data_IF_471279166539
#
_entry.id   IF_471279166539
#
_cell.length_a   1.000
_cell.length_b   1.000
_cell.length_c   1.000
_cell.angle_alpha   90.00
_cell.angle_beta   90.00
_cell.angle_gamma   90.00
#
_symmetry.space_group_name_H-M   'P 1'
#
loop_
_entity.id
_entity.type
_entity.pdbx_description
1 polymer ?
#
# COMPACT_ATOMS: atom_id res chain seq x y z
N UNK A 1 -23.18 4.25 -3.20
CA UNK A 1 -23.14 3.28 -2.94
C UNK A 1 -21.99 2.58 -3.89
N UNK A 2 -21.22 1.99 -3.46
CA UNK A 2 -20.27 1.58 -4.04
C UNK A 2 -20.50 0.58 -4.87
N UNK A 3 -20.74 0.42 -6.65
CA UNK A 3 -21.09 -0.57 -7.55
C UNK A 3 -20.10 -2.03 -7.18
N UNK A 4 -20.18 -2.62 -6.46
CA UNK A 4 -19.96 -4.17 -6.36
C UNK A 4 -20.40 -5.25 -7.82
N UNK A 5 -19.29 -5.02 -8.27
CA UNK A 5 -19.25 -6.29 -9.27
C UNK A 5 -19.04 -7.18 -8.74
N UNK A 6 -19.78 -8.58 -9.00
CA UNK A 6 -20.18 -9.55 -7.84
C UNK A 6 -18.65 -10.49 -9.06
N UNK A 7 -18.65 -9.82 -10.18
CA UNK A 7 -17.45 -10.70 -10.61
C UNK A 7 -15.85 -10.46 -9.83
N UNK A 8 -15.75 -9.33 -9.28
CA UNK A 8 -14.44 -9.22 -9.23
C UNK A 8 -14.43 -9.72 -7.85
N UNK A 9 -15.30 -10.05 -6.66
CA UNK A 9 -15.87 -10.60 -5.39
C UNK A 9 -15.54 -11.68 -5.92
N UNK A 10 -15.64 -12.61 -6.18
CA UNK A 10 -15.94 -14.10 -6.72
C UNK A 10 -14.23 -14.10 -6.90
N UNK A 11 -13.63 -13.03 -7.96
CA UNK A 11 -12.07 -13.29 -8.34
C UNK A 11 -11.14 -13.78 -6.72
N UNK A 12 -11.42 -12.37 -6.11
CA UNK A 12 -10.83 -12.31 -4.65
C UNK A 12 -10.98 -13.20 -4.02
N UNK A 13 -12.25 -13.42 -3.61
CA UNK A 13 -12.77 -14.79 -2.91
C UNK A 13 -11.92 -16.17 -2.92
N UNK A 14 -11.54 -16.56 -4.42
CA UNK A 14 -10.99 -17.72 -5.04
C UNK A 14 -8.96 -17.36 -4.63
N UNK A 15 -8.85 -16.34 -5.33
CA UNK A 15 -7.09 -15.97 -4.79
C UNK A 15 -6.97 -16.03 -3.27
N UNK A 16 -7.91 -15.47 -2.24
CA UNK A 16 -7.44 -15.79 -0.53
C UNK A 16 -7.27 -16.51 -0.07
N UNK A 17 -8.24 -17.90 -1.14
CA UNK A 17 -7.73 -18.78 0.24
C UNK A 17 -7.29 -19.64 0.37
N UNK A 18 -7.12 -19.94 1.59
CA UNK A 18 -5.68 -20.71 1.32
C UNK A 18 -4.06 -19.77 1.59
N UNK A 19 -4.73 -18.71 1.69
CA UNK A 19 -3.55 -17.90 1.88
C UNK A 19 -2.92 -17.15 3.26
N UNK A 20 -1.84 -17.29 3.84
CA UNK A 20 -1.16 -16.55 5.28
C UNK A 20 -1.73 -15.24 5.38
N UNK A 21 -1.15 -14.50 4.10
CA UNK A 21 -1.08 -13.42 4.12
C UNK A 21 -1.60 -12.45 2.55
N UNK A 22 -2.19 -10.85 2.60
CA UNK A 22 -2.58 -10.40 1.43
C UNK A 22 -1.44 -9.35 1.00
N UNK A 23 -1.31 -9.39 -0.18
CA UNK A 23 -1.04 -7.86 -0.27
C UNK A 23 -1.09 -7.01 -1.81
N UNK A 24 -1.13 -6.20 -0.93
CA UNK A 24 -2.30 -5.18 -2.19
C UNK A 24 -1.63 -4.19 -2.92
N UNK A 25 -0.55 -4.53 -3.93
CA UNK A 25 0.21 -3.43 -4.55
C UNK A 25 0.04 -2.83 -5.99
N UNK A 26 -1.12 -2.91 -6.12
CA UNK A 26 -2.14 -2.85 -7.49
C UNK A 26 -2.72 -1.36 -7.46
N UNK A 27 -2.10 -0.02 -8.63
CA UNK A 27 -2.52 0.78 -8.88
C UNK A 27 -2.84 0.76 -10.40
N UNK A 28 -4.21 1.56 -10.53
CA UNK A 28 -4.23 2.30 -11.80
C UNK A 28 -3.36 1.93 -12.72
N UNK A 29 -1.83 2.96 -12.56
CA UNK A 29 -0.62 2.93 -13.71
C UNK A 29 -0.91 4.70 -14.18
N UNK A 30 0.34 4.79 -15.24
CA UNK A 30 -0.03 6.01 -15.48
C UNK A 30 -0.72 6.27 -16.78
N UNK A 31 -1.47 7.33 -17.10
CA UNK A 31 -2.31 7.74 -18.11
C UNK A 31 -3.45 6.83 -18.04
N UNK A 32 -3.58 6.43 -16.81
CA UNK A 32 -5.42 6.40 -16.76
C UNK A 32 -6.03 7.44 -15.77
N UNK A 33 -7.27 7.53 -16.15
CA UNK A 33 -7.88 8.72 -15.54
C UNK A 33 -8.45 8.65 -14.12
N UNK A 34 -9.15 9.74 -13.94
CA UNK A 34 -9.49 10.18 -12.38
C UNK A 34 -10.42 8.66 -11.52
N UNK A 35 -11.71 8.96 -12.64
CA UNK A 35 -12.29 7.68 -12.19
C UNK A 35 -11.53 6.27 -11.90
N UNK A 36 -10.67 5.41 -12.82
CA UNK A 36 -9.79 4.56 -12.80
C UNK A 36 -9.02 4.58 -11.41
N UNK A 37 -8.54 5.45 -11.01
CA UNK A 37 -8.19 5.91 -9.33
C UNK A 37 -8.77 5.15 -8.28
N UNK A 38 -10.16 6.00 -8.49
CA UNK A 38 -11.13 5.22 -7.42
C UNK A 38 -11.10 3.61 -7.47
N UNK A 39 -11.50 2.98 -8.87
CA UNK A 39 -11.69 1.84 -9.01
C UNK A 39 -10.38 0.46 -8.55
N UNK A 40 -9.27 1.10 -8.88
CA UNK A 40 -8.92 0.03 -9.01
C UNK A 40 -7.35 0.36 -7.38
N UNK A 41 -7.11 1.93 -7.02
CA UNK A 41 -6.87 2.42 -6.07
C UNK A 41 -7.32 2.24 -4.84
N UNK A 42 -8.87 2.85 -5.09
CA UNK A 42 -9.78 2.26 -4.09
C UNK A 42 -10.21 1.29 -3.56
N UNK A 43 -11.18 1.04 -4.32
CA UNK A 43 -12.48 0.23 -4.14
C UNK A 43 -11.60 -1.50 -4.44
N UNK A 44 -10.56 -1.68 -5.36
CA UNK A 44 -10.04 -2.97 -5.31
C UNK A 44 -9.46 -3.02 -3.76
N UNK A 45 -8.75 -2.29 -3.52
CA UNK A 45 -7.80 -2.72 -2.38
C UNK A 45 -8.93 -2.96 -0.76
N UNK A 46 -10.02 -2.29 -0.90
CA UNK A 46 -11.45 -2.65 0.11
C UNK A 46 -11.46 -4.15 -0.33
N UNK A 47 -12.31 -4.67 -1.93
CA UNK A 47 -12.82 -5.51 -2.07
C UNK A 47 -11.66 -6.83 -1.28
N UNK A 48 -10.43 -6.79 -1.54
CA UNK A 48 -9.91 -7.59 -1.41
C UNK A 48 -9.45 -7.88 -0.35
N UNK A 49 -9.10 -6.64 0.88
CA UNK A 49 -9.30 -6.57 2.56
C UNK A 49 -10.68 -7.38 3.15
N UNK A 50 -11.97 -7.26 2.59
CA UNK A 50 -12.68 -7.73 2.69
C UNK A 50 -13.13 -9.08 2.55
N UNK A 51 -12.43 -9.58 1.03
CA UNK A 51 -12.11 -10.86 1.13
C UNK A 51 -11.14 -11.39 1.11
N UNK A 52 -10.30 -11.23 1.81
CA UNK A 52 -9.20 -11.57 3.31
C UNK A 52 -10.41 -11.89 4.39
N UNK A 53 -10.93 -10.91 5.04
CA UNK A 53 -11.54 -11.75 6.35
C UNK A 53 -12.58 -12.16 5.95
N UNK A 54 -13.15 -12.55 5.29
CA UNK A 54 -14.00 -13.55 4.72
C UNK A 54 -13.47 -15.07 4.92
N UNK A 55 -12.42 -15.23 4.61
CA UNK A 55 -11.63 -16.41 3.88
C UNK A 55 -10.61 -16.60 5.48
N UNK A 56 -10.76 -15.52 7.04
CA UNK A 56 -10.25 -15.70 8.22
C UNK A 56 -8.42 -14.89 7.61
N UNK A 57 -7.75 -14.90 6.53
CA UNK A 57 -6.64 -14.06 6.29
C UNK A 57 -6.49 -12.93 6.89
N UNK A 58 -5.88 -12.92 7.95
CA UNK A 58 -5.69 -11.53 9.10
C UNK A 58 -4.78 -10.66 8.31
N UNK A 59 -3.53 -10.85 8.07
CA UNK A 59 -2.16 -10.23 7.16
C UNK A 59 -2.46 -9.72 6.54
N UNK A 60 -2.01 -8.30 6.52
CA UNK A 60 -2.65 -7.36 5.12
C UNK A 60 -2.11 -6.52 5.30
N UNK A 61 -1.12 -6.23 4.04
CA UNK A 61 -0.02 -5.48 3.75
C UNK A 61 -1.14 -4.12 2.39
N UNK A 62 -0.80 -3.19 2.38
CA UNK A 62 -1.70 -2.28 1.42
C UNK A 62 -0.07 -1.47 0.85
N UNK A 63 0.09 -1.01 -0.26
CA UNK A 63 0.86 -0.26 -0.83
C UNK A 63 0.49 1.32 -1.40
N UNK A 64 0.37 2.27 -0.67
CA UNK A 64 -0.10 3.47 -0.34
C UNK A 64 1.12 4.45 -1.36
N UNK A 65 1.54 5.70 -0.96
CA UNK A 65 1.89 6.81 -1.42
C UNK A 65 2.28 7.51 -0.36
N UNK A 66 3.39 7.85 -0.45
CA UNK A 66 4.01 9.46 0.44
C UNK A 66 2.66 10.19 0.14
N UNK A 67 2.56 11.31 0.69
CA UNK A 67 1.60 13.07 0.42
C UNK A 67 0.17 12.89 0.64
N UNK A 68 -0.43 11.44 0.90
CA UNK A 68 -1.56 10.83 1.13
C UNK A 68 -2.07 11.73 2.31
N UNK A 69 -1.55 12.21 3.08
CA UNK A 69 -2.15 13.24 4.23
C UNK A 69 -2.32 14.53 3.88
N UNK A 70 -1.30 15.40 2.95
CA UNK A 70 -1.25 16.00 2.80
C UNK A 70 -2.24 16.46 1.45
N UNK A 71 -3.31 17.72 2.04
CA UNK A 71 -4.42 18.09 0.73
C UNK A 71 -3.54 18.55 -0.76
N UNK A 72 -4.47 18.31 -1.86
CA UNK A 72 -3.81 18.62 -2.76
C UNK A 72 -4.11 19.95 -2.90
N UNK A 73 -2.42 20.84 -3.29
CA UNK A 73 -2.48 22.16 -3.75
C UNK A 73 -2.92 22.92 -4.93
N UNK A 74 -3.53 23.70 -4.64
CA UNK A 74 -4.09 24.85 -6.06
C UNK A 74 -3.47 24.41 -7.00
N UNK A 75 -3.83 24.01 -8.18
CA UNK A 75 -2.89 23.93 -9.22
C UNK A 75 -2.23 22.25 -9.29
N UNK A 76 -2.62 21.57 -8.41
CA UNK A 76 -2.40 20.23 -9.15
C UNK A 76 -2.77 19.32 -9.67
N UNK A 77 -2.37 18.36 -10.56
CA UNK A 77 -3.11 17.73 -11.61
C UNK A 77 -3.71 17.14 -11.18
N UNK A 78 -5.42 16.74 -11.26
CA UNK A 78 -6.26 16.65 -11.00
C UNK A 78 -6.06 14.79 -10.92
N UNK A 79 -5.57 14.04 -11.89
CA UNK A 79 -5.34 12.54 -12.18
C UNK A 79 -4.43 12.54 -11.11
N UNK A 80 -3.11 13.17 -10.73
CA UNK A 80 -2.87 12.98 -8.95
C UNK A 80 -3.74 13.05 -8.21
N UNK A 81 -4.11 14.47 -7.66
CA UNK A 81 -5.05 14.71 -6.66
C UNK A 81 -6.48 13.70 -6.53
N UNK A 82 -6.92 12.84 -7.68
CA UNK A 82 -7.48 11.82 -7.29
C UNK A 82 -6.69 10.84 -6.86
N UNK A 83 -5.65 10.15 -7.36
CA UNK A 83 -4.69 8.80 -6.77
C UNK A 83 -4.72 9.22 -5.50
N UNK A 84 -3.90 10.19 -5.08
CA UNK A 84 -3.94 10.46 -3.46
C UNK A 84 -5.17 10.45 -2.91
N UNK A 85 -6.11 11.16 -3.29
CA UNK A 85 -7.44 10.83 -2.34
C UNK A 85 -8.00 9.46 -2.46
N UNK A 86 -7.66 8.48 -3.17
CA UNK A 86 -8.26 7.66 -3.74
C UNK A 86 -7.04 6.61 -2.59
N UNK A 87 -5.78 6.78 -2.45
CA UNK A 87 -4.54 5.92 -1.69
C UNK A 87 -5.25 6.34 -0.58
N UNK A 88 -5.73 7.39 0.01
CA UNK A 88 -6.18 7.94 1.38
C UNK A 88 -7.35 7.45 1.64
N UNK A 89 -8.19 7.70 0.83
CA UNK A 89 -9.35 6.86 1.11
C UNK A 89 -9.33 4.85 1.68
N UNK A 90 -8.71 4.57 0.71
CA UNK A 90 -8.08 2.98 0.87
C UNK A 90 -7.30 2.70 2.24
N UNK A 91 -6.76 3.57 2.54
CA UNK A 91 -5.85 3.37 3.72
C UNK A 91 -6.96 3.96 5.19
N UNK A 92 -7.77 4.73 5.26
CA UNK A 92 -8.63 5.02 6.05
C UNK A 92 -9.86 3.90 6.26
N UNK A 93 -10.06 2.89 5.00
CA UNK A 93 -11.28 1.60 5.14
C UNK A 93 -10.03 0.33 5.38
N UNK A 94 -8.92 0.24 5.56
CA UNK A 94 -8.27 -0.35 6.14
C UNK A 94 -7.99 -0.40 7.39
N UNK A 95 -7.88 0.90 7.53
CA UNK A 95 -7.22 0.85 9.07
C UNK A 95 -8.37 1.00 9.96
N UNK A 96 -9.41 1.17 9.65
CA UNK A 96 -10.99 0.38 10.25
C UNK A 96 -11.46 -0.87 10.35
N UNK A 97 -11.26 -1.90 9.48
CA UNK A 97 -11.07 -2.94 9.12
C UNK A 97 -10.29 -3.85 10.58
N UNK A 98 -11.08 -5.45 11.00
CA UNK A 98 -10.31 -6.03 12.05
C UNK A 98 -9.06 -6.45 11.20
N UNK A 99 -8.55 -6.38 10.21
CA UNK A 99 -6.89 -6.78 10.03
C UNK A 99 -5.68 -6.78 10.64
N UNK A 100 -4.68 -7.54 10.66
CA UNK A 100 -3.39 -6.97 11.00
C UNK A 100 -2.98 -6.28 9.61
N UNK A 101 -3.48 -5.12 9.98
CA UNK A 101 -2.71 -4.33 8.70
C UNK A 101 -1.72 -3.36 8.80
N UNK A 102 -0.10 -3.82 7.63
CA UNK A 102 0.47 -2.67 7.78
C UNK A 102 0.52 -1.87 6.42
N UNK A 103 0.42 -0.68 6.61
CA UNK A 103 0.25 0.24 5.01
C UNK A 103 2.03 0.72 5.32
N UNK A 104 1.96 0.48 3.67
CA UNK A 104 3.46 0.71 3.16
C UNK A 104 3.49 2.20 2.82
N UNK A 105 4.21 3.31 2.31
CA UNK A 105 4.17 4.67 1.69
C UNK A 105 5.28 4.63 0.64
N UNK A 106 5.62 4.24 0.06
CA UNK A 106 6.81 4.42 -1.15
C UNK A 106 6.74 5.89 -0.87
N UNK A 107 7.94 6.81 -1.06
CA UNK A 107 8.01 7.37 -2.43
C UNK A 107 7.94 7.00 -3.70
N UNK A 108 8.57 8.19 -4.65
CA UNK A 108 8.75 7.58 -6.00
C UNK A 108 9.39 6.73 -6.61
N UNK A 109 8.52 5.93 -7.36
CA UNK A 109 9.34 4.37 -7.51
C UNK A 109 10.45 4.48 -8.76
N UNK A 110 11.59 3.98 -8.89
CA UNK A 110 12.35 3.80 -9.39
C UNK A 110 12.86 2.16 -10.20
N UNK A 111 13.19 2.03 -11.81
CA UNK A 111 13.16 0.74 -12.36
C UNK A 111 14.63 0.54 -12.26
N UNK A 112 15.47 1.13 -11.45
CA UNK A 112 16.75 1.34 -11.19
C UNK A 112 17.02 -0.43 -10.37
N UNK A 113 18.17 -1.00 -10.55
CA UNK A 113 18.46 -2.13 -9.51
C UNK A 113 18.62 -1.31 -7.48
N UNK A 114 17.86 -2.68 -7.12
CA UNK A 114 17.58 -2.72 -5.60
C UNK A 114 19.26 -2.37 -4.93
N UNK A 115 19.73 -2.03 -3.85
CA UNK A 115 20.23 -1.73 -3.33
C UNK A 115 20.09 -2.61 -1.82
N UNK A 116 19.30 -2.96 -1.52
CA UNK A 116 18.94 -3.57 -0.36
C UNK A 116 19.29 -2.69 0.82
N UNK A 117 19.55 -1.12 0.74
CA UNK A 117 19.37 -0.25 1.50
C UNK A 117 18.41 1.08 1.54
N UNK A 118 17.77 1.20 2.88
CA UNK A 118 16.74 1.66 3.13
C UNK A 118 16.58 2.78 4.02
N UNK A 119 15.52 3.72 3.74
CA UNK A 119 14.87 4.28 5.21
C UNK A 119 13.60 4.35 5.58
N UNK A 120 13.09 3.46 6.41
CA UNK A 120 11.42 3.21 6.72
C UNK A 120 11.48 3.70 8.22
N UNK A 121 10.74 4.15 8.31
CA UNK A 121 9.96 4.67 9.99
C UNK A 121 8.47 5.57 9.28
N UNK A 122 8.00 5.69 10.39
CA UNK A 122 6.44 6.73 10.72
C UNK A 122 6.82 7.96 10.38
N UNK A 123 5.61 8.47 9.66
CA UNK A 123 5.68 9.54 8.27
C UNK A 123 5.60 10.70 10.08
N UNK A 124 6.33 11.84 9.53
CA UNK A 124 6.43 12.17 7.98
C UNK A 124 8.19 12.04 7.99
N UNK A 125 8.23 11.46 6.82
CA UNK A 125 9.70 11.39 6.16
C UNK A 125 9.72 12.49 4.50
N UNK A 126 10.88 13.17 4.86
CA UNK A 126 11.51 13.77 3.41
C UNK A 126 11.50 12.77 2.57
N UNK A 127 10.52 13.76 1.01
CA UNK A 127 9.80 12.85 0.15
C UNK A 127 11.23 12.89 -1.08
N UNK A 128 11.89 11.52 -1.21
CA UNK A 128 12.47 10.66 -2.14
C UNK A 128 12.23 9.85 -2.75
N UNK A 129 13.42 9.32 -3.48
CA UNK A 129 13.23 7.87 -4.38
C UNK A 129 13.31 6.94 -3.84
N UNK A 130 12.93 5.88 -4.32
CA UNK A 130 13.27 4.15 -3.75
C UNK A 130 13.11 3.09 -5.13
N UNK A 131 13.70 2.06 -5.23
CA UNK A 131 13.44 1.26 -6.23
C UNK A 131 12.41 0.43 -6.45
N UNK A 132 11.37 -0.14 -7.14
CA UNK A 132 11.11 -1.08 -7.32
C UNK A 132 11.23 -2.72 -6.52
N UNK A 133 12.52 -2.82 -6.66
CA UNK A 133 13.33 -3.91 -5.97
C UNK A 133 13.72 -3.86 -4.40
N UNK A 134 13.77 -2.67 -4.27
CA UNK A 134 14.02 -2.05 -2.45
C UNK A 134 12.54 -2.08 -1.90
N UNK A 135 11.45 -1.53 -2.22
CA UNK A 135 10.29 -1.99 -1.89
C UNK A 135 9.90 -3.15 -1.77
N UNK A 136 9.84 -3.89 -2.93
CA UNK A 136 9.69 -5.34 -2.87
C UNK A 136 10.25 -6.09 -1.58
N UNK A 137 11.51 -6.28 -1.42
CA UNK A 137 12.21 -6.68 -0.33
C UNK A 137 11.52 -6.08 1.20
N UNK A 138 11.27 -4.99 1.11
CA UNK A 138 10.22 -4.61 2.27
C UNK A 138 9.37 -5.42 3.00
N UNK A 139 8.58 -5.45 1.68
CA UNK A 139 7.18 -6.03 1.74
C UNK A 139 7.52 -7.12 2.25
N UNK A 140 8.71 -7.67 1.72
CA UNK A 140 8.89 -9.46 1.97
C UNK A 140 9.23 -9.51 3.77
N UNK A 141 9.57 -8.59 4.11
CA UNK A 141 10.44 -8.72 5.52
C UNK A 141 9.49 -7.86 6.67
N UNK A 142 7.91 -7.61 5.91
CA UNK A 142 7.47 -6.74 6.64
C UNK A 142 6.14 -8.34 6.68
N UNK A 143 6.05 -8.92 6.09
CA UNK A 143 5.45 -9.99 6.09
C UNK A 143 5.76 -10.96 6.86
N UNK A 144 7.37 -11.12 7.11
CA UNK A 144 7.96 -11.77 8.48
C UNK A 144 7.40 -11.26 9.75
N UNK A 145 7.49 -9.66 9.56
CA UNK A 145 7.43 -9.33 10.89
C UNK A 145 5.95 -8.66 11.46
N UNK A 146 5.69 -9.61 12.17
CA UNK A 146 3.76 -9.25 12.68
C UNK A 146 3.99 -8.37 13.53
N UNK A 147 4.54 -8.04 14.25
CA UNK A 147 4.89 -6.54 15.01
C UNK A 147 4.70 -5.05 14.38
N UNK A 148 4.85 -5.31 12.99
CA UNK A 148 4.64 -3.97 12.02
C UNK A 148 2.69 -3.56 11.83
N UNK A 149 2.39 -4.97 12.40
CA UNK A 149 0.88 -4.90 12.43
C UNK A 149 0.02 -3.49 12.91
N UNK A 150 -0.59 -2.64 12.11
CA UNK A 150 -1.40 -1.49 12.74
C UNK A 150 -0.13 -0.35 12.38
N UNK A 151 0.83 -0.10 12.20
CA UNK A 151 2.05 0.65 11.45
C UNK A 151 1.33 1.41 10.19
N UNK A 152 1.86 2.58 9.65
CA UNK A 152 2.02 3.20 8.71
C UNK A 152 3.85 3.62 8.87
N UNK A 153 4.26 3.08 7.54
CA UNK A 153 5.46 3.23 7.13
C UNK A 153 5.93 4.37 6.00
N UNK A 154 6.80 4.98 5.87
CA UNK A 154 7.26 5.51 4.86
C UNK A 154 8.74 5.03 4.77
N UNK A 155 8.36 5.26 3.20
CA UNK A 155 10.15 3.94 2.90
C UNK A 155 10.87 5.30 1.64
N UNK A 156 12.04 5.27 1.81
CA UNK A 156 12.65 6.05 0.29
C UNK A 156 14.28 4.91 0.66
N UNK A 157 14.80 5.67 -0.30
CA UNK A 157 16.33 4.83 -0.69
C UNK A 157 16.62 5.84 0.83
N UNK A 158 17.90 5.51 1.24
CA UNK A 158 18.69 5.32 2.49
C UNK A 158 20.12 4.19 2.78
N UNK A 159 19.95 4.46 4.09
CA UNK A 159 21.68 3.69 4.22
C UNK A 159 21.15 2.35 4.93
N UNK A 160 20.16 2.13 5.55
CA UNK A 160 19.88 1.13 6.74
C UNK A 160 19.84 -0.23 6.01
N UNK A 161 20.00 -1.51 6.10
CA UNK A 161 20.06 -2.83 5.83
C UNK A 161 18.38 -2.98 5.94
N UNK A 162 17.54 -3.68 4.68
CA UNK A 162 16.05 -3.69 4.49
C UNK A 162 15.65 -4.43 5.52
N UNK A 163 16.70 -5.67 6.69
CA UNK A 163 16.18 -6.59 7.46
C UNK A 163 16.23 -5.36 8.60
N UNK A 164 17.40 -4.59 8.60
CA UNK A 164 17.36 -4.22 10.18
C UNK A 164 16.32 -3.01 10.27
N UNK A 165 15.94 -2.28 9.26
CA UNK A 165 15.04 -1.19 8.77
C UNK A 165 13.49 -1.56 9.67
N UNK A 166 13.44 -2.66 8.98
CA UNK A 166 12.10 -3.46 9.35
C UNK A 166 11.69 -4.02 10.60
N UNK A 167 12.98 -4.50 11.43
CA UNK A 167 13.38 -4.86 12.80
C UNK A 167 13.41 -3.46 13.88
N UNK A 168 13.84 -2.37 12.99
CA UNK A 168 14.06 -1.26 14.03
C UNK A 168 13.27 0.21 13.98
N UNK A 169 11.73 -0.12 13.10
CA UNK A 169 11.05 0.83 13.08
C UNK A 169 10.46 0.60 14.70
N UNK A 170 10.39 0.71 15.31
CA UNK A 170 9.90 0.71 16.91
C UNK A 170 10.18 2.58 17.09
#
# INVERSE_FOLDING_TARGET
MPSSNPAFGRGFARAVNGCDAVVFAAGAGPGSGAARKDTVDRAAAVLLAEAALAAGVQRYLLVSSTGVDDPPRPGTDEVWAAYLTAKKAAEDAIRASALAWTILRPGALTDDPGTGRVLLAPPPVPPAEVTRDDTAAVLVALLDTPATAGQVLELRAGDTDVDKAVRGGR
#
